data_IF_481445862024
#
_entry.id   IF_481445862024
#
_cell.length_a   1.000
_cell.length_b   1.000
_cell.length_c   1.000
_cell.angle_alpha   90.00
_cell.angle_beta   90.00
_cell.angle_gamma   90.00
#
_symmetry.space_group_name_H-M   'P 1'
#
loop_
_entity.id
_entity.type
_entity.pdbx_description
1 polymer ?
#
# COMPACT_ATOMS: atom_id res chain seq x y z
N UNK A 1 -16.37 16.51 7.39
CA UNK A 1 -17.30 15.68 7.34
C UNK A 1 -17.36 15.19 8.17
N UNK A 2 -18.49 14.85 9.21
CA UNK A 2 -18.67 14.28 10.10
C UNK A 2 -18.58 12.31 9.82
N UNK A 3 -17.97 11.25 10.78
CA UNK A 3 -18.17 10.13 10.51
C UNK A 3 -18.94 10.09 11.43
N UNK A 4 -20.37 8.95 10.90
CA UNK A 4 -21.31 8.20 11.27
C UNK A 4 -21.01 7.39 12.38
N UNK A 5 -21.15 7.64 13.60
CA UNK A 5 -21.34 6.19 14.86
C UNK A 5 -21.78 5.11 14.35
N UNK A 6 -22.49 4.87 13.75
CA UNK A 6 -23.41 3.92 13.26
C UNK A 6 -22.34 2.74 12.13
N UNK A 7 -21.61 3.58 11.35
CA UNK A 7 -20.84 2.95 10.07
C UNK A 7 -19.59 1.90 10.77
N UNK A 8 -19.72 1.26 9.66
CA UNK A 8 -18.37 0.35 10.26
C UNK A 8 -16.94 1.38 10.57
N UNK A 9 -16.09 1.07 11.30
CA UNK A 9 -15.13 1.99 11.61
C UNK A 9 -14.02 1.15 10.49
N UNK A 10 -13.24 2.56 9.97
CA UNK A 10 -12.45 2.56 8.66
C UNK A 10 -11.05 2.12 9.68
N UNK A 11 -10.99 1.66 10.50
CA UNK A 11 -9.87 0.27 11.01
C UNK A 11 -10.14 -0.90 11.05
N UNK A 12 -10.77 -0.94 9.56
CA UNK A 12 -10.55 -2.66 9.58
C UNK A 12 -10.79 -3.50 10.91
N UNK A 13 -11.64 -3.55 11.64
CA UNK A 13 -11.58 -4.18 12.86
C UNK A 13 -13.02 -4.82 12.65
N UNK A 14 -13.85 -4.61 11.47
CA UNK A 14 -15.17 -5.29 11.33
C UNK A 14 -16.38 -4.57 12.37
N UNK A 15 -16.01 -3.87 13.17
CA UNK A 15 -16.77 -2.78 14.74
C UNK A 15 -17.20 -1.68 14.01
N UNK A 16 -18.30 -1.09 14.30
CA UNK A 16 -19.21 -0.27 14.40
C UNK A 16 -18.08 0.79 15.04
N UNK A 17 -17.84 2.11 14.49
CA UNK A 17 -17.37 3.11 14.84
C UNK A 17 -17.57 3.36 16.49
N UNK A 18 -18.92 3.69 17.12
CA UNK A 18 -19.16 3.85 18.45
C UNK A 18 -18.85 2.82 19.45
N UNK A 19 -18.29 1.56 18.70
CA UNK A 19 -17.48 0.53 20.00
C UNK A 19 -15.82 0.46 19.86
N UNK A 20 -15.45 0.89 18.96
CA UNK A 20 -14.08 0.95 18.67
C UNK A 20 -13.45 2.15 18.35
N UNK A 21 -13.43 3.26 17.78
CA UNK A 21 -12.68 4.56 17.96
C UNK A 21 -13.28 5.53 18.09
N UNK A 22 -14.55 5.42 18.72
CA UNK A 22 -15.20 6.84 19.29
C UNK A 22 -14.87 7.62 20.30
N UNK A 23 -13.91 6.87 21.16
CA UNK A 23 -13.04 8.24 21.79
C UNK A 23 -12.38 9.01 20.92
N UNK A 24 -11.55 8.79 20.10
CA UNK A 24 -10.82 9.56 18.74
C UNK A 24 -11.58 10.43 17.77
N UNK A 25 -12.41 9.89 17.32
CA UNK A 25 -13.36 10.09 16.12
C UNK A 25 -13.20 11.23 16.00
N UNK A 26 -13.35 12.39 16.61
CA UNK A 26 -12.70 13.92 16.33
C UNK A 26 -11.53 14.16 15.28
N UNK A 27 -10.58 13.44 16.55
CA UNK A 27 -9.40 13.87 16.11
C UNK A 27 -8.81 12.96 14.65
N UNK A 28 -9.47 11.81 14.48
CA UNK A 28 -9.61 10.99 13.35
C UNK A 28 -9.82 12.20 12.02
N UNK A 29 -10.92 12.42 11.84
CA UNK A 29 -11.29 13.69 11.71
C UNK A 29 -11.00 14.76 11.30
N UNK A 30 -10.22 15.36 12.33
CA UNK A 30 -9.10 16.45 11.95
C UNK A 30 -7.95 16.02 11.03
N UNK A 31 -7.25 15.01 11.49
CA UNK A 31 -5.86 14.55 11.41
C UNK A 31 -6.19 14.29 9.48
N UNK A 32 -7.06 13.80 9.23
CA UNK A 32 -7.47 13.29 7.74
C UNK A 32 -7.74 14.75 7.34
N UNK A 33 -8.70 15.38 7.64
CA UNK A 33 -9.04 16.61 7.10
C UNK A 33 -7.36 17.14 6.70
N UNK A 34 -6.45 17.83 8.08
CA UNK A 34 -5.17 18.14 7.72
C UNK A 34 -4.39 17.82 6.56
N UNK A 35 -4.49 16.34 6.55
CA UNK A 35 -3.69 15.46 5.38
C UNK A 35 -3.95 16.14 4.10
N UNK A 36 -5.46 15.86 4.06
CA UNK A 36 -6.41 15.99 2.49
C UNK A 36 -5.75 17.81 2.48
N UNK A 37 -5.62 18.30 3.00
CA UNK A 37 -5.33 20.15 3.12
C UNK A 37 -4.08 20.18 2.89
N UNK A 38 -2.93 19.49 2.54
CA UNK A 38 -1.48 19.96 2.52
C UNK A 38 -0.97 20.33 3.60
N UNK A 39 -1.30 19.70 4.98
CA UNK A 39 -0.87 19.93 6.30
C UNK A 39 -0.64 18.65 6.99
N UNK A 40 0.09 18.04 6.12
CA UNK A 40 0.70 16.31 6.59
C UNK A 40 1.63 16.45 8.10
N UNK A 41 2.16 17.98 8.19
CA UNK A 41 2.96 17.69 9.22
C UNK A 41 2.14 18.53 10.84
N UNK A 42 1.42 19.06 10.63
CA UNK A 42 0.08 19.19 11.22
C UNK A 42 -0.88 17.74 11.71
N UNK A 43 -0.88 16.87 10.86
CA UNK A 43 -1.39 15.78 11.01
C UNK A 43 -0.68 15.03 11.92
N UNK A 44 0.49 14.55 11.51
CA UNK A 44 1.58 13.81 12.04
C UNK A 44 1.46 14.03 13.97
N UNK A 45 1.19 15.56 13.78
CA UNK A 45 1.36 15.65 15.50
C UNK A 45 -0.25 15.45 16.41
N UNK A 46 -1.12 15.30 15.94
CA UNK A 46 -2.15 14.78 15.97
C UNK A 46 -2.09 13.22 16.25
N UNK A 47 -1.46 12.21 15.15
CA UNK A 47 -1.52 11.13 15.26
C UNK A 47 -0.60 10.65 16.38
N UNK A 48 0.60 11.07 15.86
CA UNK A 48 1.29 10.82 17.13
C UNK A 48 1.27 11.00 18.56
N UNK A 49 0.56 12.24 18.82
CA UNK A 49 -0.03 12.18 20.44
C UNK A 49 -1.04 10.92 20.84
N UNK A 50 -1.72 10.70 19.96
CA UNK A 50 -2.71 9.12 19.85
C UNK A 50 -2.13 8.08 19.93
N UNK A 51 -1.50 8.01 19.21
CA UNK A 51 0.04 6.71 19.08
C UNK A 51 0.42 6.57 20.46
N UNK A 52 1.12 7.58 20.76
CA UNK A 52 1.82 7.51 21.87
C UNK A 52 0.66 6.67 23.53
N UNK A 53 -0.08 7.09 23.17
CA UNK A 53 -1.12 6.32 24.10
C UNK A 53 -1.55 5.37 24.13
N UNK A 54 -1.78 4.49 22.60
CA UNK A 54 -2.56 3.22 21.83
C UNK A 54 -1.73 3.50 20.85
N UNK A 55 -0.26 2.60 20.73
CA UNK A 55 0.41 2.14 19.13
C UNK A 55 -0.04 1.11 18.62
N UNK A 56 -0.93 0.22 18.98
CA UNK A 56 -1.44 -1.13 18.60
C UNK A 56 -2.85 -0.54 17.93
N UNK A 57 -3.38 0.72 17.75
CA UNK A 57 -4.78 0.80 17.69
C UNK A 57 -5.00 1.56 15.78
N UNK A 58 -5.26 0.05 15.76
CA UNK A 58 -5.39 0.06 13.91
C UNK A 58 -5.28 1.26 13.03
N UNK A 59 -6.56 2.31 13.11
CA UNK A 59 -6.56 3.57 12.67
C UNK A 59 -5.20 4.47 12.72
N UNK A 60 -5.06 4.67 14.02
CA UNK A 60 -3.89 5.01 13.95
C UNK A 60 -2.69 5.39 13.77
N UNK A 61 -2.39 3.88 13.72
CA UNK A 61 -1.00 3.48 13.21
C UNK A 61 -0.89 3.35 11.97
N UNK A 62 -2.12 2.90 11.15
CA UNK A 62 -2.11 2.95 9.73
C UNK A 62 -2.07 4.77 8.96
N UNK A 63 -2.89 4.84 9.47
CA UNK A 63 -2.96 6.98 9.21
C UNK A 63 -1.77 7.44 9.43
N UNK A 64 -0.78 7.24 10.43
CA UNK A 64 0.36 7.45 10.77
C UNK A 64 1.53 6.86 9.63
N UNK A 65 1.71 6.03 9.87
CA UNK A 65 2.39 5.56 9.00
C UNK A 65 2.07 5.45 7.39
N UNK A 66 1.17 6.03 6.97
CA UNK A 66 0.79 6.60 5.31
C UNK A 66 1.09 7.73 5.49
N UNK A 67 0.85 8.93 6.18
CA UNK A 67 1.70 10.32 6.54
C UNK A 67 2.94 10.56 6.44
N UNK A 68 3.29 9.13 7.44
CA UNK A 68 5.23 9.35 7.17
C UNK A 68 5.89 9.06 6.09
N UNK A 69 4.84 7.64 5.12
CA UNK A 69 5.08 7.29 3.61
C UNK A 69 5.12 8.80 2.83
N UNK A 70 4.18 9.08 3.20
CA UNK A 70 3.61 10.49 2.05
C UNK A 70 4.73 11.37 2.24
N UNK A 71 5.60 11.45 3.71
CA UNK A 71 6.88 12.56 4.08
C UNK A 71 8.24 11.55 3.92
N UNK A 72 8.15 10.52 2.48
CA UNK A 72 9.27 9.74 2.58
C UNK A 72 9.83 9.32 3.37
N UNK A 73 9.50 9.33 4.62
CA UNK A 73 10.37 8.68 5.84
C UNK A 73 10.22 7.26 6.25
N UNK A 74 10.34 6.71 5.33
CA UNK A 74 10.18 5.02 5.22
C UNK A 74 9.98 4.00 6.64
N UNK A 75 11.39 4.77 7.50
CA UNK A 75 11.71 4.39 8.66
C UNK A 75 10.94 4.10 9.68
N UNK A 76 10.34 5.65 10.08
CA UNK A 76 9.27 5.83 11.04
C UNK A 76 7.85 5.08 10.50
N UNK A 77 7.79 4.77 9.78
CA UNK A 77 7.02 4.13 8.98
C UNK A 77 6.24 2.55 9.07
N UNK A 78 7.69 1.85 8.99
CA UNK A 78 7.68 0.69 9.75
C UNK A 78 7.59 0.73 10.72
N UNK A 79 8.26 1.53 11.96
CA UNK A 79 8.25 1.28 13.05
C UNK A 79 7.00 1.29 13.95
N UNK A 80 6.39 2.09 13.86
CA UNK A 80 4.97 2.81 13.69
C UNK A 80 3.94 1.75 13.45
N UNK A 81 4.26 0.61 13.10
CA UNK A 81 3.35 -0.19 12.05
C UNK A 81 3.61 -1.44 13.15
N UNK A 82 4.62 -1.82 13.81
CA UNK A 82 5.37 -2.80 14.29
C UNK A 82 3.90 -3.25 15.51
N UNK A 83 3.60 -2.47 16.44
CA UNK A 83 2.60 -2.86 17.45
C UNK A 83 1.46 -3.48 17.41
N UNK A 84 0.90 -2.73 15.79
CA UNK A 84 -0.28 -3.42 15.50
C UNK A 84 -0.24 -4.41 14.38
N UNK A 85 1.04 -5.13 14.01
CA UNK A 85 1.09 -6.09 13.24
C UNK A 85 1.64 -7.00 14.33
N UNK A 86 1.95 -6.78 15.49
CA UNK A 86 2.25 -8.16 16.98
C UNK A 86 1.02 -8.91 17.22
N UNK A 87 -0.31 -7.41 17.32
CA UNK A 87 -1.42 -8.04 17.82
C UNK A 87 -2.55 -8.47 16.58
N UNK A 88 -2.28 -7.91 15.54
CA UNK A 88 -2.89 -8.32 13.91
C UNK A 88 -1.37 -8.92 13.29
N UNK A 89 -1.41 -9.91 12.96
CA UNK A 89 -0.04 -9.81 11.93
C UNK A 89 -0.56 -9.67 10.59
N UNK A 90 -2.42 -10.34 10.43
CA UNK A 90 -2.69 -9.95 8.90
C UNK A 90 -3.78 -8.63 8.64
N UNK A 91 -3.63 -7.81 9.54
CA UNK A 91 -4.00 -6.64 9.06
C UNK A 91 -3.77 -6.01 7.98
N UNK A 92 -4.79 -6.02 6.99
CA UNK A 92 -4.60 -5.86 5.30
C UNK A 92 -3.67 -4.55 5.18
N UNK A 93 -4.31 -3.55 5.54
CA UNK A 93 -3.81 -2.15 5.48
C UNK A 93 -2.42 -2.06 6.10
N UNK A 94 -2.30 -2.19 7.41
CA UNK A 94 -0.87 -2.28 7.63
C UNK A 94 0.37 -3.15 7.14
N UNK A 95 -0.22 -4.22 6.41
CA UNK A 95 0.87 -5.01 5.83
C UNK A 95 1.12 -4.76 4.13
N UNK A 96 -0.14 -3.73 3.79
CA UNK A 96 0.19 -2.94 2.22
C UNK A 96 1.45 -1.74 2.79
N UNK A 97 1.03 -0.96 3.67
CA UNK A 97 2.24 0.04 3.81
C UNK A 97 3.74 -0.36 4.68
N UNK A 98 3.62 -1.39 5.73
CA UNK A 98 4.84 -2.03 5.76
C UNK A 98 5.81 -2.74 4.72
N UNK A 99 5.63 -2.95 3.25
CA UNK A 99 5.26 -3.66 2.57
C UNK A 99 5.92 -2.20 1.68
N UNK A 100 4.88 -1.29 1.68
CA UNK A 100 5.53 -0.24 1.07
C UNK A 100 7.21 0.82 1.43
N UNK A 101 6.62 0.54 2.85
CA UNK A 101 8.12 0.79 3.52
C UNK A 101 9.66 0.02 3.43
N UNK A 102 9.04 -1.12 3.43
CA UNK A 102 10.21 -2.05 3.25
C UNK A 102 10.82 -1.91 1.59
N UNK A 103 10.16 -1.91 0.81
CA UNK A 103 10.44 -1.49 -1.11
C UNK A 103 10.86 -0.74 -0.79
N UNK A 104 10.99 0.76 -0.38
CA UNK A 104 11.20 2.44 -0.21
C UNK A 104 12.72 1.86 0.76
N UNK A 105 12.91 1.24 1.29
CA UNK A 105 13.80 1.27 2.29
C UNK A 105 15.19 0.15 2.12
N UNK A 106 14.31 -1.19 1.36
CA UNK A 106 15.37 -1.93 1.39
C UNK A 106 15.53 -2.94 -0.20
N UNK A 107 14.40 -2.14 -1.45
CA UNK A 107 14.73 -2.83 -2.50
C UNK A 107 13.91 -3.77 -2.67
N UNK A 108 13.21 -3.87 -3.97
CA UNK A 108 12.27 -5.16 -4.47
C UNK A 108 12.96 -6.48 -3.46
N UNK A 109 13.67 -6.78 -4.09
CA UNK A 109 14.50 -7.74 -3.63
C UNK A 109 14.44 -8.49 -2.11
N UNK A 110 15.08 -7.58 -0.83
CA UNK A 110 14.46 -7.89 0.34
C UNK A 110 13.22 -7.97 0.90
N UNK A 111 12.16 -7.17 -0.25
CA UNK A 111 11.11 -6.82 0.51
C UNK A 111 10.08 -7.94 -0.45
N UNK A 112 10.90 -8.72 -1.23
CA UNK A 112 9.72 -9.73 -1.28
C UNK A 112 8.62 -10.61 -1.08
N UNK A 113 9.43 -11.00 0.35
CA UNK A 113 8.12 -11.71 0.83
C UNK A 113 7.09 -10.91 2.22
N UNK A 114 7.81 -9.83 2.00
CA UNK A 114 6.51 -8.92 3.05
C UNK A 114 5.35 -8.46 1.61
N UNK A 115 6.19 -7.93 0.46
CA UNK A 115 5.13 -7.40 -0.41
C UNK A 115 4.44 -8.82 -1.07
N UNK A 116 4.71 -10.03 -0.85
CA UNK A 116 3.81 -11.40 -1.36
C UNK A 116 2.76 -11.29 -0.29
N UNK A 117 3.19 -11.17 1.24
CA UNK A 117 1.91 -11.46 1.93
C UNK A 117 1.23 -10.17 2.05
N UNK A 118 1.28 -8.59 1.89
CA UNK A 118 0.69 -7.85 1.35
C UNK A 118 -0.31 -8.18 0.44
N UNK A 119 -0.09 -8.75 -1.14
CA UNK A 119 -0.64 -8.99 -1.99
C UNK A 119 -1.78 -10.20 -2.11
N UNK A 120 -1.32 -11.03 -1.26
CA UNK A 120 -1.95 -11.95 -0.93
C UNK A 120 -3.14 -11.45 -0.63
N UNK A 121 -3.39 -11.30 0.53
CA UNK A 121 -4.73 -10.56 1.19
C UNK A 121 -4.87 -8.88 1.04
N UNK A 122 -4.42 -8.14 0.72
CA UNK A 122 -4.44 -7.06 0.31
C UNK A 122 -5.41 -6.69 -0.66
N UNK A 123 -4.99 -7.23 -2.45
CA UNK A 123 -6.13 -7.51 -3.48
C UNK A 123 -7.72 -7.28 -2.95
N UNK A 124 -7.97 -8.32 -1.81
CA UNK A 124 -8.94 -8.29 -1.73
C UNK A 124 -9.65 -7.12 -0.85
N UNK A 125 -9.32 -6.62 -0.03
CA UNK A 125 -9.48 -4.94 0.28
C UNK A 125 -8.65 -4.01 -0.11
N UNK A 126 -8.10 -4.09 -0.56
CA UNK A 126 -7.06 -2.79 -1.46
C UNK A 126 -6.60 -2.93 -2.81
N UNK A 127 -7.70 -3.66 -3.78
CA UNK A 127 -7.05 -3.54 -4.95
C UNK A 127 -6.18 -2.47 -5.59
N UNK A 128 -6.65 -1.10 -5.49
CA UNK A 128 -5.90 -0.39 -6.30
C UNK A 128 -4.71 0.08 -5.40
N UNK A 129 -4.21 -0.03 -4.42
CA UNK A 129 -3.01 0.09 -3.31
C UNK A 129 -2.21 -1.14 -4.24
N UNK A 130 -2.32 -2.16 -4.21
CA UNK A 130 -1.91 -3.06 -4.71
C UNK A 130 -1.38 -3.26 -6.08
N UNK A 131 -2.28 -2.82 -6.68
CA UNK A 131 -1.90 -1.98 -8.20
C UNK A 131 -0.85 -0.90 -8.22
N UNK A 132 -1.23 0.00 -7.69
CA UNK A 132 0.01 1.31 -7.62
C UNK A 132 1.53 0.38 -7.00
N UNK A 133 1.29 -0.27 -5.99
CA UNK A 133 2.91 -0.83 -5.52
C UNK A 133 2.81 -1.75 -6.80
N UNK A 134 2.34 -2.69 -7.15
CA UNK A 134 2.95 -2.96 -8.57
C UNK A 134 3.32 -2.73 -9.67
N UNK A 135 2.59 -1.62 -10.19
CA UNK A 135 3.12 -0.39 -11.04
C UNK A 135 4.09 0.22 -10.67
N UNK A 136 4.87 0.92 -9.41
CA UNK A 136 5.87 1.17 -9.21
C UNK A 136 7.12 -0.38 -8.99
N UNK A 137 7.10 -1.07 -8.47
CA UNK A 137 7.43 -2.80 -8.70
C UNK A 137 8.23 -2.62 -9.75
N UNK A 138 7.35 -2.41 -10.58
CA UNK A 138 7.54 -2.81 -12.20
C UNK A 138 8.98 -1.74 -13.06
N UNK A 139 8.48 -0.33 -12.81
CA UNK A 139 9.10 0.43 -12.97
C UNK A 139 10.82 -0.04 -12.40
N UNK A 140 10.91 0.08 -10.84
CA UNK A 140 12.29 -0.88 -10.55
C UNK A 140 12.89 -1.62 -10.95
N UNK A 141 12.24 -3.30 -11.16
CA UNK A 141 12.47 -4.11 -11.90
C UNK A 141 12.88 -3.94 -13.78
N UNK A 142 12.27 -2.83 -13.96
CA UNK A 142 12.09 -2.63 -15.66
C UNK A 142 13.74 -1.70 -15.79
N UNK A 143 14.52 -0.74 -14.24
CA UNK A 143 15.27 -0.14 -14.16
C UNK A 143 16.89 -1.42 -14.26
N UNK A 144 16.33 -2.45 -13.20
CA UNK A 144 17.32 -3.70 -12.94
C UNK A 144 17.38 -4.40 -13.86
N UNK A 145 16.77 -4.58 -15.14
CA UNK A 145 16.98 -5.23 -16.67
C UNK A 145 16.28 -6.73 -16.13
N UNK A 146 15.35 -6.33 -14.72
CA UNK A 146 14.62 -8.19 -14.76
C UNK A 146 13.42 -7.49 -15.46
N UNK A 147 13.53 -7.85 -16.63
CA UNK A 147 12.31 -7.46 -17.88
C UNK A 147 11.26 -8.24 -18.22
N UNK A 148 11.14 -9.83 -17.75
CA UNK A 148 10.22 -10.67 -17.18
C UNK A 148 9.10 -10.46 -15.90
N UNK A 149 9.87 -10.01 -14.85
CA UNK A 149 9.26 -9.62 -13.73
C UNK A 149 8.54 -8.55 -14.05
N UNK A 150 9.25 -7.13 -14.36
CA UNK A 150 8.77 -6.24 -14.17
C UNK A 150 7.13 -6.13 -15.74
N UNK A 151 7.23 -6.48 -16.80
CA UNK A 151 6.26 -7.01 -17.36
C UNK A 151 5.21 -7.66 -16.79
N UNK A 152 5.54 -8.84 -15.99
CA UNK A 152 4.83 -9.19 -15.31
C UNK A 152 3.84 -8.61 -14.00
N UNK A 153 4.46 -7.74 -13.27
CA UNK A 153 3.71 -6.90 -12.94
C UNK A 153 3.48 -6.06 -12.64
N UNK A 154 3.77 -5.15 -14.45
CA UNK A 154 2.81 -4.11 -15.12
C UNK A 154 1.01 -4.72 -15.51
N UNK A 155 1.43 -6.01 -15.99
CA UNK A 155 -0.30 -6.96 -16.31
C UNK A 155 -0.71 -6.83 -15.07
N UNK A 156 -0.18 -7.77 -14.17
CA UNK A 156 -0.47 -7.16 -12.87
C UNK A 156 -1.50 -6.34 -12.06
N UNK A 157 -0.76 -5.15 -11.96
CA UNK A 157 -0.79 -3.81 -12.05
C UNK A 157 -2.27 -3.19 -12.41
N UNK A 158 -2.47 -3.56 -14.26
CA UNK A 158 -3.57 -3.38 -15.07
C UNK A 158 -4.88 -4.05 -14.45
N UNK A 159 -4.83 -4.94 -14.14
CA UNK A 159 -6.21 -5.46 -13.36
C UNK A 159 -6.81 -4.76 -12.07
N UNK A 160 -5.69 -4.07 -11.44
CA UNK A 160 -6.19 -3.54 -10.05
C UNK A 160 -6.14 -2.31 -9.82
N UNK A 161 -5.24 -1.32 -10.65
CA UNK A 161 -4.62 0.11 -10.65
C UNK A 161 -6.48 0.89 -10.66
N UNK A 162 -6.64 1.80 -10.19
CA UNK A 162 -7.71 2.79 -10.29
C UNK A 162 -7.86 3.34 -11.98
N UNK A 163 -8.95 3.31 -12.90
CA UNK A 163 -9.58 3.28 -13.62
C UNK A 163 -8.69 4.65 -14.38
N UNK A 164 -8.77 6.04 -13.94
CA UNK A 164 -7.65 7.11 -14.14
C UNK A 164 -6.41 7.05 -14.63
N UNK A 165 -6.00 5.83 -13.77
CA UNK A 165 -4.22 5.43 -13.72
C UNK A 165 -4.77 4.12 -15.03
N UNK A 166 -5.15 3.74 -15.56
CA UNK A 166 -5.49 2.61 -16.08
C UNK A 166 -4.88 2.38 -17.57
N UNK A 167 -4.92 3.61 -17.96
CA UNK A 167 -4.62 4.09 -19.14
C UNK A 167 -3.19 4.55 -19.44
N UNK A 168 -2.05 5.10 -18.09
CA UNK A 168 -0.95 5.16 -18.39
C UNK A 168 -0.15 3.95 -17.83
N UNK A 169 -0.80 3.09 -17.00
CA UNK A 169 0.07 1.47 -17.03
C UNK A 169 -0.36 0.58 -18.73
N UNK A 170 -1.37 0.99 -19.44
CA UNK A 170 -1.28 0.12 -20.48
C UNK A 170 -0.03 1.29 -21.30
N UNK A 171 -0.49 2.13 -20.85
CA UNK A 171 1.08 2.79 -22.51
C UNK A 171 2.05 2.49 -21.95
N UNK A 172 2.27 1.77 -20.71
CA UNK A 172 3.68 1.55 -20.26
C UNK A 172 4.22 0.09 -20.34
N UNK A 173 3.22 -0.62 -20.52
CA UNK A 173 3.15 -2.00 -21.11
C UNK A 173 3.31 -2.19 -22.61
N UNK A 174 2.26 -1.40 -23.50
CA UNK A 174 2.47 -1.33 -25.10
C UNK A 174 3.92 -0.79 -25.35
N UNK A 175 4.33 0.18 -24.77
CA UNK A 175 5.61 1.07 -24.52
C UNK A 175 6.92 -0.40 -24.51
N UNK A 176 6.70 -1.35 -23.22
CA UNK A 176 7.81 -2.35 -23.08
C UNK A 176 7.63 -3.26 -23.88
N UNK A 177 6.38 -3.53 -24.54
CA UNK A 177 6.53 -4.48 -25.99
C UNK A 177 6.64 -4.07 -27.38
N UNK A 178 6.97 -3.24 -27.48
CA UNK A 178 7.20 -2.48 -28.36
C UNK A 178 8.47 -1.80 -28.57
N UNK A 179 9.59 -2.13 -27.53
CA UNK A 179 10.74 -1.71 -27.22
C UNK A 179 11.76 -2.63 -27.91
N UNK A 180 12.97 -2.21 -28.87
CA UNK A 180 13.65 -3.42 -29.79
C UNK A 180 15.06 -3.87 -28.68
N UNK A 181 15.23 -2.82 -27.41
CA UNK A 181 15.96 -3.20 -26.45
C UNK A 181 15.56 -4.53 -25.59
N UNK A 182 14.79 -4.54 -25.50
CA UNK A 182 13.78 -6.09 -25.06
C UNK A 182 14.03 -6.93 -26.00
N UNK A 183 14.65 -8.20 -25.68
CA UNK A 183 14.47 -9.72 -26.63
C UNK A 183 12.92 -9.40 -26.65
N UNK A 184 12.48 -10.09 -28.29
CA UNK A 184 11.04 -10.58 -28.47
C UNK A 184 10.83 -11.49 -27.49
N UNK A 185 11.37 -12.90 -27.44
CA UNK A 185 10.80 -13.99 -26.33
C UNK A 185 10.63 -13.27 -24.90
N UNK A 186 10.93 -11.92 -24.69
CA UNK A 186 10.77 -11.21 -23.18
C UNK A 186 9.12 -10.61 -23.27
N UNK A 187 8.93 -10.26 -24.36
CA UNK A 187 7.64 -9.71 -25.02
C UNK A 187 6.45 -10.13 -24.70
N UNK A 188 5.47 -9.70 -24.52
CA UNK A 188 4.07 -9.96 -25.04
C UNK A 188 3.82 -11.11 -23.70
N UNK A 189 2.72 -11.64 -23.68
CA UNK A 189 2.09 -12.53 -22.35
C UNK A 189 2.83 -14.23 -22.54
N UNK A 190 3.16 -14.58 -21.55
CA UNK A 190 3.92 -16.07 -21.53
C UNK A 190 2.96 -16.94 -21.04
N UNK A 191 2.80 -17.83 -21.55
CA UNK A 191 1.49 -18.63 -21.33
C UNK A 191 2.07 -19.85 -20.36
N UNK A 192 2.93 -19.39 -19.30
CA UNK A 192 3.52 -20.76 -18.44
C UNK A 192 2.74 -22.03 -18.32
N UNK A 193 3.05 -23.04 -18.02
CA UNK A 193 2.58 -24.51 -17.64
C UNK A 193 1.75 -23.90 -16.50
N UNK A 194 1.00 -24.42 -16.27
CA UNK A 194 0.36 -24.16 -14.86
C UNK A 194 1.13 -25.22 -13.74
N UNK A 195 1.51 -24.56 -12.30
CA UNK A 195 2.07 -25.21 -11.38
C UNK A 195 1.03 -26.18 -10.81
N UNK A 196 1.85 -27.81 -11.08
CA UNK A 196 1.25 -28.95 -10.55
C UNK A 196 1.90 -29.44 -9.41
N UNK A 197 0.74 -28.49 -8.20
CA UNK A 197 0.65 -28.35 -7.13
C UNK A 197 0.48 -29.90 -6.82
#
# INVERSE_FOLDING_TARGET
>A
MSLDPYSLCPCESGKKLKFCCSDIASDMVKALQLHEGGQSKAALKILQKIYATNPARAWVATSLAGVYLYLEDAASARETLQPLLQESPDHPLARILEATAALDMDGYEKARSVIHRAFTKGVKYHPEMIGSMAAGIASTLYEEEKLVSARQHLAFAMRFVRDEDRQQVFMRLLDFDGDQGVPYPLRGVHNLRPLTT
#
